data_IF_917907944822
#
_entry.id   IF_917907944822
#
_cell.length_a   1.000
_cell.length_b   1.000
_cell.length_c   1.000
_cell.angle_alpha   90.00
_cell.angle_beta   90.00
_cell.angle_gamma   90.00
#
_symmetry.space_group_name_H-M   'P 1'
#
loop_
_entity.id
_entity.type
_entity.pdbx_description
1 polymer ?
#
# COMPACT_ATOMS: atom_id res chain seq x y z
N UNK A 1 63.05 -8.34 37.53
CA UNK A 1 63.96 -7.42 36.96
C UNK A 1 63.94 -6.70 36.02
N UNK A 2 64.36 -5.53 36.88
CA UNK A 2 64.45 -4.12 36.90
C UNK A 2 63.10 -3.39 36.02
N UNK A 3 62.21 -2.37 36.95
CA UNK A 3 62.76 -0.89 37.15
C UNK A 3 63.21 -0.04 36.28
N UNK A 4 62.32 0.93 35.66
CA UNK A 4 62.55 2.63 35.95
C UNK A 4 61.49 3.58 35.41
N UNK A 5 60.63 4.04 36.20
CA UNK A 5 60.84 5.41 36.58
C UNK A 5 61.37 6.40 36.14
N UNK A 6 60.47 7.48 35.70
CA UNK A 6 61.38 8.64 35.94
C UNK A 6 60.10 9.45 34.84
N UNK A 7 59.14 10.19 35.84
CA UNK A 7 59.03 11.51 36.75
C UNK A 7 59.75 12.91 36.06
N UNK A 8 58.82 13.41 35.72
CA UNK A 8 59.12 15.25 35.58
C UNK A 8 57.92 15.66 34.74
N UNK A 9 57.24 16.72 35.33
CA UNK A 9 57.40 18.32 36.00
C UNK A 9 56.49 19.20 35.38
N UNK A 10 55.32 19.60 35.20
CA UNK A 10 55.08 20.97 35.74
C UNK A 10 55.40 21.81 34.72
N UNK A 11 54.20 22.49 33.76
CA UNK A 11 54.26 23.76 33.80
C UNK A 11 52.90 24.64 33.53
N UNK A 12 52.22 25.35 34.34
CA UNK A 12 51.18 26.12 34.43
C UNK A 12 51.35 27.15 33.81
N UNK A 13 50.62 27.71 32.93
CA UNK A 13 49.89 29.02 32.68
C UNK A 13 48.88 29.35 31.39
N UNK A 14 47.69 29.96 32.86
CA UNK A 14 47.25 31.17 32.07
C UNK A 14 46.29 31.40 30.96
N UNK A 15 45.02 31.14 31.56
CA UNK A 15 43.61 32.04 30.35
C UNK A 15 43.86 33.37 29.72
N UNK A 16 43.16 33.79 28.79
CA UNK A 16 42.19 34.44 29.32
C UNK A 16 41.10 33.90 28.46
N UNK A 17 40.09 34.08 28.74
CA UNK A 17 38.36 33.84 28.31
C UNK A 17 38.53 34.90 27.09
N UNK A 18 37.37 34.21 26.07
CA UNK A 18 36.97 34.88 24.98
C UNK A 18 36.13 34.29 24.80
N UNK A 19 34.96 34.89 25.12
CA UNK A 19 33.36 34.65 24.71
C UNK A 19 33.29 34.47 23.34
N UNK A 20 32.78 33.68 22.34
CA UNK A 20 32.22 33.50 21.07
C UNK A 20 31.40 32.77 21.03
N UNK A 21 30.05 33.42 20.85
CA UNK A 21 28.82 33.26 20.28
C UNK A 21 28.70 31.90 19.27
N UNK A 22 28.46 31.18 20.14
CA UNK A 22 28.01 29.93 19.48
C UNK A 22 26.55 30.30 18.59
N UNK A 23 27.00 30.40 17.14
CA UNK A 23 25.67 29.97 16.06
C UNK A 23 25.78 28.33 16.48
N UNK A 24 24.22 28.13 16.84
CA UNK A 24 23.58 27.04 16.95
C UNK A 24 23.79 26.70 15.54
N UNK A 25 24.55 25.61 14.87
CA UNK A 25 24.36 24.65 13.35
C UNK A 25 23.90 23.38 14.16
N UNK A 26 22.50 23.64 14.70
CA UNK A 26 22.08 22.46 15.03
C UNK A 26 21.58 21.46 13.02
N UNK A 27 22.67 21.09 12.85
CA UNK A 27 22.52 20.16 12.34
C UNK A 27 21.32 18.90 12.99
N UNK A 28 20.17 19.38 12.17
CA UNK A 28 18.97 18.06 12.50
C UNK A 28 19.80 17.17 11.30
N UNK A 29 19.74 16.08 11.84
CA UNK A 29 20.03 14.84 11.24
C UNK A 29 18.79 14.45 10.66
N UNK A 30 18.42 14.99 9.62
CA UNK A 30 16.93 14.82 9.53
C UNK A 30 17.38 12.97 8.79
N UNK A 31 16.61 12.05 9.51
CA UNK A 31 17.11 10.74 9.63
C UNK A 31 15.93 11.02 8.50
N UNK A 32 16.35 11.02 7.09
CA UNK A 32 15.35 10.41 6.13
C UNK A 32 14.65 9.12 6.53
N UNK A 33 13.87 8.66 7.21
CA UNK A 33 13.20 7.44 7.34
C UNK A 33 12.31 7.84 5.74
N UNK A 34 13.15 7.02 5.02
CA UNK A 34 12.45 6.28 3.30
C UNK A 34 11.40 4.92 4.35
N UNK A 35 10.39 6.06 4.90
CA UNK A 35 8.81 4.99 4.74
C UNK A 35 8.67 4.43 3.63
N UNK A 36 9.87 3.02 3.23
CA UNK A 36 8.77 2.99 2.21
C UNK A 36 7.45 2.78 2.14
N UNK A 37 6.74 3.59 1.93
CA UNK A 37 5.12 3.64 1.73
C UNK A 37 4.86 2.45 0.51
N UNK A 38 4.75 1.23 1.24
CA UNK A 38 4.18 0.23 0.11
C UNK A 38 2.83 1.37 -1.05
N UNK A 39 3.26 1.67 -1.27
CA UNK A 39 1.87 1.92 -2.90
C UNK A 39 1.28 0.46 -2.76
N UNK A 40 -0.08 0.91 -2.00
CA UNK A 40 -1.25 -0.40 -2.27
C UNK A 40 -1.64 -0.47 -3.70
N UNK A 41 -1.79 -1.31 -4.66
CA UNK A 41 -2.16 -1.38 -5.81
C UNK A 41 -3.63 -0.67 -6.03
N UNK A 42 -3.88 0.37 -7.10
CA UNK A 42 -5.16 1.47 -6.55
C UNK A 42 -5.66 0.38 -7.55
N UNK A 43 -7.21 0.49 -6.70
CA UNK A 43 -8.18 -0.16 -7.71
C UNK A 43 -9.06 0.62 -7.87
N UNK A 44 -9.31 0.93 -8.95
CA UNK A 44 -10.33 2.34 -9.72
C UNK A 44 -11.64 1.47 -9.90
N UNK A 45 -12.40 1.25 -9.14
CA UNK A 45 -13.97 0.71 -9.18
C UNK A 45 -14.38 1.90 -10.71
N UNK A 46 -14.64 1.24 -11.11
CA UNK A 46 -14.96 2.11 -12.48
C UNK A 46 -16.93 1.94 -12.35
N UNK A 47 -17.89 3.11 -10.88
CA UNK A 47 -19.11 3.18 -10.93
C UNK A 47 -19.51 3.42 -11.99
N UNK A 48 -20.29 3.06 -12.92
CA UNK A 48 -20.97 3.24 -13.73
C UNK A 48 -21.76 4.55 -13.12
N UNK A 49 -21.90 5.51 -14.23
CA UNK A 49 -22.45 6.90 -13.62
C UNK A 49 -23.86 6.84 -13.46
N UNK A 50 -24.34 7.21 -12.39
CA UNK A 50 -25.33 7.27 -11.45
C UNK A 50 -26.66 8.31 -12.26
N UNK A 51 -27.31 7.55 -12.86
CA UNK A 51 -28.57 8.67 -13.02
C UNK A 51 -29.15 8.33 -12.09
N UNK A 52 -29.98 9.29 -11.71
CA UNK A 52 -30.53 10.07 -9.88
C UNK A 52 -31.76 8.58 -9.88
N UNK A 53 -32.36 8.07 -11.10
CA UNK A 53 -33.45 7.11 -10.90
C UNK A 53 -33.41 6.12 -11.23
N UNK A 54 -32.34 5.48 -11.73
CA UNK A 54 -31.94 3.72 -11.71
C UNK A 54 -30.72 2.84 -11.13
N UNK A 55 -31.15 2.34 -10.71
CA UNK A 55 -30.65 0.94 -10.28
C UNK A 55 -29.55 1.20 -9.44
N UNK A 56 -29.25 1.14 -8.25
CA UNK A 56 -27.92 1.23 -7.07
C UNK A 56 -27.64 -0.06 -7.45
N UNK A 57 -25.95 -0.72 -8.45
CA UNK A 57 -25.92 -1.40 -7.95
C UNK A 57 -24.93 -2.01 -7.20
N UNK A 58 -24.71 -3.07 -6.73
CA UNK A 58 -24.22 -3.72 -5.98
C UNK A 58 -22.44 -2.54 -5.12
N UNK A 59 -23.19 -2.95 -4.18
CA UNK A 59 -22.36 -1.80 -3.11
C UNK A 59 -20.79 -2.54 -2.13
N UNK A 60 -19.68 -2.58 -3.15
CA UNK A 60 -18.48 -3.12 -1.91
C UNK A 60 -18.89 -2.11 -0.33
N UNK A 61 -18.59 -3.40 0.13
CA UNK A 61 -17.91 -3.57 1.92
C UNK A 61 -16.87 -3.34 2.49
N UNK A 62 -16.56 -4.79 2.25
CA UNK A 62 -15.53 -5.13 2.55
C UNK A 62 -14.36 -5.62 1.29
N UNK A 63 -12.92 -4.76 0.83
CA UNK A 63 -12.49 -4.95 -0.21
C UNK A 63 -11.23 -5.17 -0.14
N UNK A 64 -10.98 -6.63 0.59
CA UNK A 64 -9.06 -6.89 1.26
C UNK A 64 -8.34 -6.91 -0.45
N UNK A 65 -7.37 -6.36 -0.24
CA UNK A 65 -6.01 -6.00 -1.32
C UNK A 65 -5.63 -8.25 -1.27
N UNK A 66 -5.38 -7.69 -3.20
CA UNK A 66 -4.75 -8.88 -3.11
C UNK A 66 -3.28 -8.54 -2.84
N UNK A 67 -2.50 -9.73 -2.25
CA UNK A 67 -1.14 -10.08 -2.11
C UNK A 67 -0.33 -10.18 -3.03
N UNK A 68 0.79 -9.62 -3.33
CA UNK A 68 1.70 -9.88 -4.27
C UNK A 68 2.22 -11.41 -4.28
N UNK A 69 2.44 -12.25 -5.11
CA UNK A 69 3.15 -13.54 -4.90
C UNK A 69 4.50 -13.50 -4.46
N UNK A 70 4.88 -13.96 -3.34
CA UNK A 70 6.34 -14.63 -3.12
C UNK A 70 7.19 -14.50 -4.76
N UNK A 71 6.70 -15.18 -5.48
CA UNK A 71 7.44 -15.53 -6.56
C UNK A 71 7.85 -14.17 -7.77
N UNK A 72 7.25 -13.29 -6.63
CA UNK A 72 6.97 -11.91 -8.01
C UNK A 72 7.83 -10.70 -6.84
N UNK A 73 8.74 -11.16 -5.92
CA UNK A 73 9.08 -10.81 -4.99
C UNK A 73 10.40 -9.56 -4.76
N UNK A 74 10.63 -8.54 -5.36
CA UNK A 74 11.78 -8.02 -5.59
C UNK A 74 11.88 -7.48 -6.98
N UNK A 75 10.67 -7.99 -8.35
CA UNK A 75 10.37 -7.65 -9.51
C UNK A 75 9.57 -6.06 -9.28
N UNK A 76 10.22 -5.31 -10.17
CA UNK A 76 9.34 -4.30 -10.95
C UNK A 76 8.44 -4.55 -11.96
N UNK A 77 6.84 -3.97 -11.01
CA UNK A 77 5.98 -4.57 -11.26
C UNK A 77 4.90 -3.40 -11.69
N UNK A 78 4.23 -3.50 -12.97
CA UNK A 78 3.39 -2.53 -13.47
C UNK A 78 2.13 -3.62 -14.52
N UNK A 79 1.71 -4.17 -14.15
CA UNK A 79 0.44 -5.12 -14.42
C UNK A 79 -0.43 -4.89 -14.03
N UNK A 80 -1.89 -5.32 -14.67
CA UNK A 80 -3.23 -4.95 -14.44
C UNK A 80 -3.89 -6.39 -15.00
N UNK A 81 -5.34 -6.39 -13.83
CA UNK A 81 -6.22 -7.39 -14.86
C UNK A 81 -7.94 -6.74 -14.53
N UNK A 82 -8.72 -7.19 -15.18
CA UNK A 82 -10.05 -6.79 -14.91
C UNK A 82 -10.79 -8.13 -15.21
N UNK A 83 -11.78 -7.53 -13.95
CA UNK A 83 -12.60 -8.48 -13.55
C UNK A 83 -13.88 -8.13 -13.93
N UNK A 84 -15.30 -9.19 -13.93
CA UNK A 84 -16.64 -8.40 -13.81
C UNK A 84 -16.93 -9.32 -12.64
N UNK A 85 -17.21 -8.83 -11.81
CA UNK A 85 -17.71 -9.56 -10.20
C UNK A 85 -19.25 -9.69 -10.40
N UNK A 86 -19.96 -10.57 -10.05
CA UNK A 86 -21.58 -11.25 -10.13
C UNK A 86 -21.92 -11.21 -8.87
N UNK A 87 -22.66 -10.08 -8.30
CA UNK A 87 -23.04 -10.19 -6.98
C UNK A 87 -24.68 -10.80 -6.81
N UNK A 88 -25.01 -11.74 -6.49
CA UNK A 88 -26.30 -12.68 -6.78
C UNK A 88 -27.36 -11.50 -5.42
N UNK A 89 -28.83 -12.19 -5.58
CA UNK A 89 -29.61 -11.39 -4.06
C UNK A 89 -29.26 -12.15 -2.95
N UNK A 90 -28.35 -13.25 -2.86
CA UNK A 90 -28.09 -13.87 -1.62
C UNK A 90 -26.58 -13.07 -1.38
N UNK A 91 -26.04 -12.58 -2.11
CA UNK A 91 -25.08 -11.50 -1.72
C UNK A 91 -23.67 -12.56 -1.82
N UNK A 92 -23.72 -13.82 -2.75
CA UNK A 92 -23.00 -14.48 -3.12
C UNK A 92 -21.67 -13.84 -4.27
N UNK A 93 -20.63 -13.81 -4.13
CA UNK A 93 -19.75 -13.04 -5.21
C UNK A 93 -19.71 -14.55 -6.26
N UNK A 94 -19.33 -14.37 -7.20
CA UNK A 94 -18.58 -14.82 -8.43
C UNK A 94 -17.92 -13.95 -9.35
N UNK A 95 -16.39 -14.67 -9.80
CA UNK A 95 -15.74 -13.47 -10.01
C UNK A 95 -15.64 -14.17 -11.41
N UNK A 96 -15.81 -13.56 -12.88
CA UNK A 96 -15.11 -13.43 -14.18
C UNK A 96 -14.11 -12.63 -14.50
N UNK A 97 -13.04 -13.43 -14.90
CA UNK A 97 -11.79 -12.33 -15.52
C UNK A 97 -12.33 -12.09 -16.89
N UNK A 98 -12.17 -10.90 -17.13
CA UNK A 98 -12.28 -10.26 -18.61
C UNK A 98 -10.83 -10.32 -19.57
N UNK A 99 -9.92 -9.78 -18.25
CA UNK A 99 -8.57 -9.24 -18.90
C UNK A 99 -7.79 -10.12 -18.04
N UNK A 100 -6.98 -11.12 -18.23
CA UNK A 100 -5.82 -11.71 -17.02
C UNK A 100 -4.85 -10.49 -17.31
N UNK A 101 -4.05 -10.51 -16.03
CA UNK A 101 -2.61 -10.16 -15.41
C UNK A 101 -1.57 -10.68 -16.88
N UNK A 102 -0.31 -10.06 -16.97
CA UNK A 102 0.50 -10.95 -18.04
C UNK A 102 1.51 -12.16 -17.34
N UNK A 103 1.20 -11.56 -15.68
CA UNK A 103 1.73 -12.73 -14.50
C UNK A 103 0.40 -13.50 -14.44
N UNK A 104 0.61 -14.56 -14.88
CA UNK A 104 -0.44 -15.63 -13.87
C UNK A 104 -0.60 -15.68 -12.96
N UNK A 105 -0.12 -15.49 -12.16
CA UNK A 105 0.12 -15.21 -10.50
C UNK A 105 -0.91 -14.19 -9.55
N UNK A 106 -0.52 -13.37 -10.80
CA UNK A 106 -1.11 -11.49 -10.24
C UNK A 106 -3.16 -11.70 -10.45
N UNK A 107 -3.06 -12.74 -11.93
CA UNK A 107 -4.41 -12.88 -11.84
C UNK A 107 -4.74 -13.61 -10.82
N UNK A 108 -4.58 -14.98 -10.30
CA UNK A 108 -4.84 -15.98 -9.18
C UNK A 108 -4.39 -15.06 -8.05
N UNK A 109 -3.82 -14.47 -7.44
CA UNK A 109 -4.05 -13.15 -6.65
C UNK A 109 -5.11 -12.44 -6.86
N UNK A 110 -5.57 -11.93 -7.73
CA UNK A 110 -7.08 -11.09 -8.14
C UNK A 110 -7.62 -11.62 -7.42
N UNK A 111 -7.95 -12.90 -8.12
CA UNK A 111 -9.43 -14.04 -8.22
C UNK A 111 -9.76 -14.16 -6.73
N UNK A 112 -8.52 -14.63 -6.29
CA UNK A 112 -8.43 -15.16 -4.77
C UNK A 112 -8.95 -13.83 -3.76
N UNK A 113 -8.62 -12.51 -4.14
CA UNK A 113 -8.80 -11.32 -3.33
C UNK A 113 -10.52 -10.85 -3.78
N UNK A 114 -10.68 -11.00 -5.17
CA UNK A 114 -12.09 -10.62 -5.31
C UNK A 114 -13.35 -11.41 -4.30
N UNK A 115 -13.13 -12.67 -4.56
CA UNK A 115 -13.82 -13.57 -3.93
C UNK A 115 -14.31 -13.78 -2.73
N UNK A 116 -13.02 -12.26 -1.80
CA UNK A 116 -13.45 -12.36 -0.64
C UNK A 116 -13.94 -11.07 -0.60
N UNK A 117 -14.11 -10.41 -1.69
CA UNK A 117 -15.07 -9.04 -1.02
C UNK A 117 -16.52 -9.55 -0.55
N UNK A 118 -17.01 -8.69 0.21
CA UNK A 118 -18.35 -8.63 0.10
C UNK A 118 -18.81 -7.45 -0.19
N UNK A 119 -20.29 -7.60 -0.54
CA UNK A 119 -21.49 -7.00 -0.91
C UNK A 119 -22.34 -6.66 -0.31
N UNK A 120 -23.11 -5.52 -0.38
CA UNK A 120 -24.94 -5.28 -0.03
C UNK A 120 -25.35 -5.67 -1.89
N UNK A 121 -26.13 -6.36 -2.47
CA UNK A 121 -26.42 -6.31 -3.40
C UNK A 121 -27.09 -5.23 -3.95
N UNK A 122 -27.39 -5.26 -5.19
CA UNK A 122 -28.27 -4.63 -6.25
C UNK A 122 -29.77 -4.23 -5.44
N UNK A 123 -30.08 -3.16 -4.93
CA UNK A 123 -31.64 -2.89 -5.00
C UNK A 123 -32.22 -2.28 -6.37
N UNK A 124 -33.81 -2.77 -6.83
CA UNK A 124 -34.50 -2.31 -7.60
C UNK A 124 -35.78 -1.87 -6.79
N UNK A 125 -35.47 -0.82 -6.67
CA UNK A 125 -36.89 -0.33 -5.30
C UNK A 125 -36.81 -0.84 -4.16
N UNK A 126 -37.66 -1.42 -3.56
CA UNK A 126 -37.58 -2.20 -2.66
C UNK A 126 -36.84 -3.48 -2.87
N UNK A 127 -37.00 -4.43 -4.04
CA UNK A 127 -36.43 -5.32 -4.49
C UNK A 127 -34.98 -5.61 -4.59
N UNK A 128 -34.49 -6.83 -3.64
CA UNK A 128 -32.87 -7.40 -3.74
C UNK A 128 -33.30 -8.17 -5.56
N UNK A 129 -31.95 -7.68 -6.38
CA UNK A 129 -31.46 -8.31 -7.11
C UNK A 129 -30.17 -8.37 -7.86
N UNK A 130 -29.97 -9.55 -8.59
CA UNK A 130 -28.72 -9.95 -8.89
C UNK A 130 -28.11 -8.52 -9.70
N UNK A 131 -26.73 -8.31 -9.16
CA UNK A 131 -26.21 -7.04 -10.03
C UNK A 131 -24.91 -7.81 -10.88
N UNK A 132 -24.22 -7.08 -11.00
CA UNK A 132 -22.94 -7.16 -11.92
C UNK A 132 -21.60 -5.81 -11.60
N UNK A 133 -20.59 -5.71 -10.99
CA UNK A 133 -19.91 -4.52 -11.14
C UNK A 133 -18.11 -5.23 -12.23
N UNK A 134 -17.87 -3.96 -12.76
CA UNK A 134 -15.98 -4.38 -13.56
C UNK A 134 -15.35 -3.76 -12.60
N UNK A 135 -14.14 -4.51 -12.00
CA UNK A 135 -13.41 -3.84 -11.25
C UNK A 135 -11.87 -4.13 -12.10
N UNK A 136 -11.22 -3.32 -12.16
CA UNK A 136 -9.95 -3.15 -12.71
C UNK A 136 -8.62 -3.10 -11.19
N UNK A 137 -8.09 -4.31 -11.40
CA UNK A 137 -7.11 -4.43 -10.28
C UNK A 137 -5.79 -3.97 -10.79
N UNK A 138 -4.97 -2.99 -10.24
CA UNK A 138 -3.66 -2.31 -10.83
C UNK A 138 -2.27 -3.23 -9.95
N UNK A 139 -1.65 -3.36 -10.46
CA UNK A 139 -0.35 -4.48 -9.42
C UNK A 139 0.78 -3.34 -9.58
N UNK A 140 1.06 -2.66 -9.15
CA UNK A 140 2.67 -1.89 -8.99
C UNK A 140 3.35 -1.89 -7.93
N UNK A 141 4.79 -2.13 -8.08
CA UNK A 141 5.99 -2.01 -7.16
C UNK A 141 6.71 -1.23 -7.57
N UNK A 142 7.40 -0.47 -6.49
CA UNK A 142 8.59 0.11 -6.57
C UNK A 142 9.80 -0.45 -6.86
#
# INVERSE_FOLDING_TARGET
MKTFLTLSLLSLLCLPAAAWAVAGDEATHETDHHEDILELPEVHVHGLSLNKDQQQGPVAKATPWPGIPSSLDGKELDDWMKARVLVSKDAKVTVVVLEPARHRELTTAGIVALSKWTFDPQMKGDEVVDGELTVRIHFRTR
#
